data_IF_677481422760
#
_entry.id   IF_677481422760
#
_cell.length_a   1.000
_cell.length_b   1.000
_cell.length_c   1.000
_cell.angle_alpha   90.00
_cell.angle_beta   90.00
_cell.angle_gamma   90.00
#
_symmetry.space_group_name_H-M   'P 1'
#
loop_
_entity.id
_entity.type
_entity.pdbx_description
1 polymer ?
#
# COMPACT_ATOMS: atom_id res chain seq x y z
N UNK A 1 -44.32 8.69 15.93
CA UNK A 1 -43.85 8.10 14.53
C UNK A 1 -42.73 7.16 14.54
N UNK A 2 -43.20 5.72 13.71
CA UNK A 2 -42.03 4.78 13.69
C UNK A 2 -40.95 5.21 12.43
N UNK A 3 -39.65 4.62 12.54
CA UNK A 3 -38.65 4.95 11.61
C UNK A 3 -39.19 4.21 10.34
N UNK A 4 -39.97 3.43 9.88
CA UNK A 4 -40.52 2.57 8.96
C UNK A 4 -41.63 3.40 8.33
N UNK A 5 -42.22 4.44 8.75
CA UNK A 5 -43.21 5.08 8.29
C UNK A 5 -42.77 6.35 6.97
N UNK A 6 -41.61 6.29 7.43
CA UNK A 6 -41.23 7.23 6.11
C UNK A 6 -40.78 6.34 5.06
N UNK A 7 -41.17 7.04 3.75
CA UNK A 7 -40.89 6.86 2.18
C UNK A 7 -39.68 6.11 2.32
N UNK A 8 -39.40 5.26 1.02
CA UNK A 8 -38.48 4.53 1.19
C UNK A 8 -37.12 5.27 0.58
N UNK A 9 -37.43 6.45 -0.19
CA UNK A 9 -36.43 7.68 -0.55
C UNK A 9 -35.64 7.95 0.68
N UNK A 10 -36.22 8.18 1.61
CA UNK A 10 -35.98 8.76 3.15
C UNK A 10 -34.72 7.81 3.77
N UNK A 11 -35.61 6.62 3.62
CA UNK A 11 -34.99 5.36 4.45
C UNK A 11 -33.79 5.24 3.54
N UNK A 12 -33.43 5.50 2.41
CA UNK A 12 -32.20 5.17 1.68
C UNK A 12 -31.45 5.87 1.91
N UNK A 13 -31.66 7.28 2.23
CA UNK A 13 -30.34 8.33 2.81
C UNK A 13 -29.88 8.29 3.89
N UNK A 14 -30.61 6.83 4.80
CA UNK A 14 -29.92 6.81 6.27
C UNK A 14 -28.92 6.56 6.90
N UNK A 15 -28.07 5.52 5.45
CA UNK A 15 -26.59 5.41 5.84
C UNK A 15 -25.63 7.16 5.97
N UNK A 16 -26.37 7.79 5.04
CA UNK A 16 -25.00 9.09 4.95
C UNK A 16 -25.36 9.76 6.65
N UNK A 17 -26.29 9.58 7.29
CA UNK A 17 -25.98 9.86 8.56
C UNK A 17 -25.72 9.17 9.59
N UNK A 18 -25.40 7.91 9.24
CA UNK A 18 -24.56 6.97 10.36
C UNK A 18 -23.46 8.12 10.81
N UNK A 19 -22.65 7.23 11.82
CA UNK A 19 -21.42 7.33 12.74
C UNK A 19 -20.37 6.93 12.43
N UNK A 20 -20.63 5.30 12.09
CA UNK A 20 -19.94 4.44 11.61
C UNK A 20 -20.30 2.93 10.88
N UNK A 21 -19.58 2.22 10.62
CA UNK A 21 -20.06 0.88 9.63
C UNK A 21 -20.63 -0.16 11.00
N UNK A 22 -20.50 0.03 12.35
CA UNK A 22 -21.40 -1.09 12.96
C UNK A 22 -22.54 -0.32 13.40
N UNK A 23 -22.94 0.83 13.18
CA UNK A 23 -24.55 1.50 13.13
C UNK A 23 -25.17 1.09 12.30
N UNK A 24 -24.69 1.17 10.83
CA UNK A 24 -25.50 0.38 9.98
C UNK A 24 -25.16 -0.94 10.29
N UNK A 25 -24.39 -1.40 10.72
CA UNK A 25 -25.01 -3.41 10.97
C UNK A 25 -26.02 -3.17 12.12
N UNK A 26 -26.05 -2.39 12.65
CA UNK A 26 -27.22 -2.31 13.96
C UNK A 26 -28.23 -1.98 13.53
N UNK A 27 -28.48 -1.06 12.57
CA UNK A 27 -29.88 -0.79 11.78
C UNK A 27 -30.28 -1.80 11.07
N UNK A 28 -29.49 -2.30 10.18
CA UNK A 28 -29.50 -3.24 8.88
C UNK A 28 -30.56 -4.32 10.04
N UNK A 29 -30.08 -4.78 10.99
CA UNK A 29 -30.26 -5.76 12.15
C UNK A 29 -31.87 -5.76 13.27
N UNK A 30 -32.34 -4.74 13.15
CA UNK A 30 -33.44 -4.17 13.46
C UNK A 30 -34.96 -4.62 13.22
N UNK A 31 -35.09 -4.84 11.87
CA UNK A 31 -36.14 -5.34 10.72
C UNK A 31 -35.60 -5.34 9.40
N UNK A 32 -36.70 -6.31 9.21
CA UNK A 32 -36.61 -6.17 7.06
C UNK A 32 -36.64 -5.28 6.21
N UNK A 33 -37.16 -4.46 6.91
CA UNK A 33 -37.59 -2.75 5.92
C UNK A 33 -35.79 -2.51 6.30
N UNK A 34 -35.70 -1.86 7.07
CA UNK A 34 -34.26 -1.77 7.55
C UNK A 34 -33.07 -2.44 6.67
N UNK A 35 -33.18 -3.90 7.03
CA UNK A 35 -32.25 -4.39 6.36
C UNK A 35 -32.32 -4.48 4.76
N UNK A 36 -33.38 -4.39 4.14
CA UNK A 36 -33.88 -4.34 2.84
C UNK A 36 -33.12 -2.97 2.34
N UNK A 37 -32.87 -1.77 3.21
CA UNK A 37 -33.02 -0.61 2.82
C UNK A 37 -31.19 -0.02 3.03
N UNK A 38 -30.54 -1.19 4.30
CA UNK A 38 -29.56 -0.76 4.48
C UNK A 38 -28.38 -1.86 4.54
N UNK A 39 -28.91 -2.82 3.95
CA UNK A 39 -28.03 -4.03 3.33
C UNK A 39 -26.54 -3.76 2.45
N UNK A 40 -27.12 -2.72 1.52
CA UNK A 40 -26.29 -2.76 0.34
C UNK A 40 -26.46 -1.12 -0.10
N UNK A 41 -25.46 -0.24 1.19
CA UNK A 41 -25.91 1.17 1.09
C UNK A 41 -24.50 1.76 -0.06
N UNK A 42 -25.01 2.75 -0.49
CA UNK A 42 -24.41 3.56 -1.48
C UNK A 42 -22.62 3.52 -1.40
N UNK A 43 -21.84 2.69 -1.81
CA UNK A 43 -20.54 2.25 -2.10
C UNK A 43 -19.47 3.20 -1.59
N UNK A 44 -19.92 5.10 -1.75
CA UNK A 44 -19.46 6.42 -1.57
C UNK A 44 -19.35 6.14 -0.11
N UNK A 45 -20.47 5.49 0.68
CA UNK A 45 -20.80 6.21 1.75
C UNK A 45 -19.46 5.07 2.95
N UNK A 46 -19.36 4.06 2.53
CA UNK A 46 -18.77 2.75 3.09
C UNK A 46 -17.38 3.57 3.77
N UNK A 47 -16.39 3.85 2.43
CA UNK A 47 -14.88 4.21 3.20
C UNK A 47 -15.05 5.10 4.14
N UNK A 48 -16.22 6.17 4.37
CA UNK A 48 -16.06 7.25 5.43
C UNK A 48 -16.94 6.51 6.93
N UNK A 49 -18.14 5.76 6.49
CA UNK A 49 -18.47 4.52 7.81
C UNK A 49 -17.24 3.71 8.27
N UNK A 50 -16.06 3.13 7.99
CA UNK A 50 -14.92 2.54 8.22
C UNK A 50 -13.93 3.44 8.69
N UNK A 51 -14.06 4.76 8.09
CA UNK A 51 -13.10 5.76 8.78
C UNK A 51 -13.12 5.65 9.92
N UNK A 52 -14.92 6.20 10.46
CA UNK A 52 -15.45 6.73 11.26
C UNK A 52 -15.57 5.55 12.71
N UNK A 53 -15.53 4.28 11.97
CA UNK A 53 -15.48 2.79 12.87
C UNK A 53 -14.47 2.75 13.70
N UNK A 54 -15.00 2.45 15.33
CA UNK A 54 -14.02 2.44 16.29
C UNK A 54 -12.82 1.86 16.17
N UNK A 55 -11.75 1.96 16.49
CA UNK A 55 -10.04 1.13 17.10
C UNK A 55 -10.41 0.07 17.85
N UNK A 56 -11.25 -0.74 16.73
CA UNK A 56 -11.13 -2.32 17.52
C UNK A 56 -11.46 -3.10 15.91
N UNK A 57 -12.33 -2.84 15.03
CA UNK A 57 -11.80 -3.43 13.69
C UNK A 57 -11.22 -3.68 12.91
N UNK A 58 -10.75 -1.89 13.16
CA UNK A 58 -10.12 -1.63 11.79
C UNK A 58 -8.89 -1.17 12.19
N UNK A 59 -8.06 -1.69 13.32
CA UNK A 59 -7.05 -1.50 13.97
C UNK A 59 -5.80 -1.76 12.58
N UNK A 60 -4.59 -1.45 12.58
CA UNK A 60 -4.32 0.00 13.05
C UNK A 60 -5.01 1.25 12.11
N UNK A 61 -5.87 1.86 12.78
CA UNK A 61 -6.43 3.18 11.91
C UNK A 61 -4.69 3.69 11.86
N UNK A 62 -5.11 4.54 10.45
CA UNK A 62 -6.03 4.38 9.56
C UNK A 62 -5.01 3.35 8.67
N UNK A 63 -4.67 2.57 9.18
CA UNK A 63 -3.50 1.63 7.65
C UNK A 63 -4.10 0.98 6.97
N UNK A 64 -5.33 0.09 7.77
CA UNK A 64 -6.12 -0.75 7.19
C UNK A 64 -7.53 -0.16 6.22
N UNK A 65 -7.50 0.81 6.61
CA UNK A 65 -8.47 1.92 5.33
C UNK A 65 -7.98 1.94 4.71
N UNK A 66 -7.05 2.04 4.41
CA UNK A 66 -5.89 2.92 3.32
C UNK A 66 -5.40 1.69 2.45
N UNK A 67 -5.05 0.42 3.21
CA UNK A 67 -4.75 -0.45 2.22
C UNK A 67 -5.87 -1.06 1.56
N UNK A 68 -7.21 -1.46 2.01
CA UNK A 68 -7.76 -1.49 1.48
C UNK A 68 -8.60 -0.76 -0.10
N UNK A 69 -8.16 0.39 0.12
CA UNK A 69 -8.25 1.24 -1.29
C UNK A 69 -7.38 1.78 -2.10
N UNK A 70 -6.16 1.66 -1.24
CA UNK A 70 -4.95 2.04 -2.35
C UNK A 70 -4.85 1.78 -3.30
N UNK A 71 -5.34 0.32 -3.67
CA UNK A 71 -5.36 0.00 -5.31
C UNK A 71 -6.43 1.21 -6.05
N UNK A 72 -7.49 1.31 -5.69
CA UNK A 72 -8.39 2.24 -6.39
C UNK A 72 -7.79 3.30 -6.55
N UNK A 73 -6.98 3.96 -5.00
CA UNK A 73 -6.24 5.41 -5.18
C UNK A 73 -5.07 5.35 -6.35
N UNK A 74 -4.69 4.58 -6.75
CA UNK A 74 -3.86 4.32 -7.40
C UNK A 74 -4.10 3.83 -9.11
N UNK A 75 -4.99 3.68 -9.12
CA UNK A 75 -5.80 3.39 -10.28
C UNK A 75 -6.54 4.97 -10.40
N UNK A 76 -6.73 5.36 -9.40
CA UNK A 76 -7.50 7.27 -9.76
C UNK A 76 -6.42 8.38 -10.40
N UNK A 77 -5.18 7.68 -9.52
CA UNK A 77 -4.11 9.06 -9.41
C UNK A 77 -3.18 8.83 -10.81
N UNK A 78 -2.78 7.55 -11.22
CA UNK A 78 -2.44 7.43 -12.63
C UNK A 78 -2.97 8.20 -13.63
N UNK A 79 -4.19 8.24 -13.91
CA UNK A 79 -5.00 8.95 -14.88
C UNK A 79 -4.94 9.95 -15.46
N UNK A 80 -4.87 11.09 -14.41
CA UNK A 80 -4.76 12.51 -14.99
C UNK A 80 -3.33 13.11 -13.54
N UNK A 81 -2.52 13.73 -14.74
CA UNK A 81 -1.68 14.63 -13.95
C UNK A 81 -1.92 15.34 -12.44
N UNK A 82 -3.69 16.02 -12.16
CA UNK A 82 -4.30 16.56 -11.52
C UNK A 82 -4.65 15.82 -10.66
N UNK A 83 -4.38 14.18 -10.76
CA UNK A 83 -5.23 13.39 -9.45
C UNK A 83 -3.92 13.47 -8.79
N UNK A 84 -2.50 13.17 -9.62
CA UNK A 84 -1.16 12.77 -9.03
C UNK A 84 -0.81 14.07 -8.09
N UNK A 85 -1.33 14.97 -8.76
CA UNK A 85 -0.71 16.59 -7.91
C UNK A 85 -1.96 16.17 -6.52
N UNK A 86 -2.75 15.86 -6.24
CA UNK A 86 -3.69 15.96 -5.33
C UNK A 86 -3.28 14.46 -4.84
N UNK A 87 -2.77 13.27 -4.88
CA UNK A 87 -2.44 12.05 -4.46
C UNK A 87 -0.94 12.93 -3.71
N UNK A 88 0.19 13.37 -4.13
CA UNK A 88 0.92 13.65 -3.22
C UNK A 88 0.87 14.76 -2.54
N UNK A 89 -0.14 15.76 -2.62
CA UNK A 89 -0.46 16.37 -1.16
C UNK A 89 -1.20 16.01 -0.40
N UNK A 90 -2.15 15.10 -0.50
CA UNK A 90 -2.15 14.26 0.46
C UNK A 90 -1.21 13.34 1.30
N UNK A 91 -0.19 12.80 0.37
CA UNK A 91 0.99 12.41 0.88
C UNK A 91 1.55 13.07 1.58
N UNK A 92 1.83 14.41 1.36
CA UNK A 92 3.11 15.25 2.33
C UNK A 92 1.66 15.73 3.44
N UNK A 93 0.42 15.40 3.77
CA UNK A 93 -0.04 15.62 5.05
C UNK A 93 -0.09 14.53 5.75
N UNK A 94 0.51 13.51 5.39
CA UNK A 94 0.61 12.22 6.23
C UNK A 94 -0.48 11.33 6.14
N UNK A 95 -0.25 10.27 6.94
CA UNK A 95 -1.28 8.98 6.80
C UNK A 95 -2.95 9.57 6.58
N UNK A 96 -2.77 10.66 7.94
CA UNK A 96 -4.50 11.23 7.88
C UNK A 96 -4.97 11.61 6.38
N UNK A 97 -4.04 12.85 5.88
CA UNK A 97 -4.32 13.54 4.88
C UNK A 97 -4.85 12.31 3.44
N UNK A 98 -3.93 11.10 3.62
CA UNK A 98 -4.25 10.25 2.75
C UNK A 98 -5.44 9.58 2.95
N UNK A 99 -5.82 9.08 4.23
CA UNK A 99 -7.15 8.46 4.37
C UNK A 99 -8.37 9.40 3.57
N UNK A 100 -8.16 10.57 4.11
CA UNK A 100 -8.77 11.81 3.84
C UNK A 100 -9.33 11.79 2.50
N UNK A 101 -8.38 11.61 1.24
CA UNK A 101 -8.88 11.30 -0.24
C UNK A 101 -8.91 10.23 -0.82
N UNK A 102 -8.38 8.89 0.21
CA UNK A 102 -8.94 7.71 -0.12
C UNK A 102 -10.46 7.40 -0.07
N UNK A 103 -10.64 8.33 1.63
CA UNK A 103 -12.39 7.85 1.34
C UNK A 103 -13.22 8.73 0.38
N UNK A 104 -12.69 9.81 -0.45
CA UNK A 104 -13.15 10.78 -1.39
C UNK A 104 -13.16 9.59 -2.52
N UNK A 105 -12.43 9.11 -2.73
CA UNK A 105 -11.80 8.60 -4.17
C UNK A 105 -12.48 7.03 -4.50
N UNK A 106 -12.38 6.67 -3.57
CA UNK A 106 -12.18 4.91 -2.93
C UNK A 106 -14.14 4.53 -3.27
N UNK A 107 -14.64 3.71 -3.72
CA UNK A 107 -15.92 3.02 -3.43
C UNK A 107 -15.68 1.08 -2.73
N UNK A 108 -16.44 1.45 -1.61
CA UNK A 108 -16.47 -0.15 -0.93
C UNK A 108 -17.58 -0.63 -0.84
N UNK A 109 -17.85 -1.96 -1.07
CA UNK A 109 -19.06 -2.76 -1.00
C UNK A 109 -18.99 -3.49 0.30
N UNK A 110 -20.28 -4.09 0.79
CA UNK A 110 -20.25 -4.35 2.54
C UNK A 110 -19.68 -6.10 1.91
N UNK A 111 -19.79 -6.62 0.75
CA UNK A 111 -18.67 -7.45 0.36
C UNK A 111 -17.65 -7.45 0.36
N UNK A 112 -16.62 -6.36 0.12
CA UNK A 112 -15.40 -5.96 0.39
C UNK A 112 -14.88 -5.60 1.70
N UNK A 113 -15.85 -5.31 2.96
CA UNK A 113 -15.74 -5.23 3.99
C UNK A 113 -15.95 -6.57 4.39
N UNK A 114 -16.31 -7.52 3.76
CA UNK A 114 -16.16 -9.27 4.49
C UNK A 114 -15.07 -9.61 4.11
N UNK A 115 -14.32 -9.59 2.86
CA UNK A 115 -13.25 -10.03 2.24
C UNK A 115 -12.12 -9.21 3.31
N UNK A 116 -12.14 -8.03 3.75
CA UNK A 116 -11.19 -7.07 4.82
C UNK A 116 -11.10 -7.66 6.20
N UNK A 117 -12.33 -8.22 6.17
CA UNK A 117 -12.51 -8.76 7.68
C UNK A 117 -11.93 -10.56 7.72
N UNK A 118 -12.23 -11.05 6.20
CA UNK A 118 -11.28 -12.49 6.44
C UNK A 118 -9.92 -12.16 6.19
N UNK A 119 -9.27 -11.39 5.33
CA UNK A 119 -8.08 -11.33 5.44
C UNK A 119 -7.38 -10.93 6.43
N UNK A 120 -8.25 -10.01 7.50
CA UNK A 120 -7.57 -9.55 8.80
C UNK A 120 -7.01 -10.66 9.62
N UNK A 121 -8.43 -11.73 10.02
CA UNK A 121 -8.49 -12.76 10.76
C UNK A 121 -7.35 -13.70 9.92
N UNK A 122 -7.20 -14.15 8.80
CA UNK A 122 -6.79 -15.46 8.44
C UNK A 122 -5.36 -14.75 7.71
N UNK A 123 -5.20 -13.55 7.46
CA UNK A 123 -3.58 -13.42 7.27
C UNK A 123 -3.05 -12.24 8.44
N UNK A 124 -3.34 -11.37 8.34
CA UNK A 124 -3.05 -10.39 9.14
C UNK A 124 -2.83 -10.40 10.28
N UNK A 125 -3.85 -11.16 11.35
CA UNK A 125 -3.03 -11.82 12.54
C UNK A 125 -2.44 -12.78 12.57
N UNK A 126 -2.68 -13.82 12.02
CA UNK A 126 -1.36 -14.87 11.91
C UNK A 126 -0.03 -14.06 12.16
N UNK A 127 0.08 -13.59 10.53
CA UNK A 127 1.31 -13.10 10.02
C UNK A 127 1.98 -12.05 11.47
N UNK A 128 1.01 -11.08 11.82
CA UNK A 128 1.48 -10.07 13.43
C UNK A 128 2.22 -10.80 14.26
N UNK A 129 1.47 -12.21 14.38
CA UNK A 129 2.04 -12.92 15.06
C UNK A 129 3.49 -13.43 15.59
N UNK A 130 3.48 -13.51 14.37
CA UNK A 130 4.84 -14.47 13.59
C UNK A 130 6.23 -13.19 13.74
N UNK A 131 5.41 -12.16 13.40
CA UNK A 131 6.59 -10.72 13.39
C UNK A 131 6.91 -10.19 14.62
N UNK A 132 5.86 -10.15 15.21
CA UNK A 132 5.54 -9.49 17.08
C UNK A 132 6.88 -10.76 17.75
N UNK A 133 6.52 -11.57 17.24
CA UNK A 133 7.66 -12.99 18.19
C UNK A 133 9.54 -12.61 17.85
N UNK A 134 9.41 -12.51 16.24
CA UNK A 134 10.77 -12.26 15.42
C UNK A 134 11.22 -11.11 15.56
N UNK A 135 10.52 -10.08 15.67
CA UNK A 135 11.19 -8.56 15.74
C UNK A 135 10.32 -7.66 16.49
N UNK A 136 9.17 -8.24 17.00
CA UNK A 136 8.33 -6.83 17.94
C UNK A 136 8.33 -6.91 19.43
N UNK A 137 7.43 -6.55 20.03
CA UNK A 137 7.51 -6.64 21.35
C UNK A 137 7.53 -8.26 22.11
N UNK A 138 7.13 -9.16 21.66
CA UNK A 138 6.77 -10.34 21.72
C UNK A 138 8.18 -11.25 21.79
N UNK A 139 8.93 -10.42 21.23
CA UNK A 139 10.53 -11.03 21.13
C UNK A 139 11.27 -11.31 22.34
N UNK A 140 11.07 -10.20 23.34
CA UNK A 140 11.95 -10.12 24.67
C UNK A 140 13.39 -9.73 24.48
N UNK A 141 13.32 -8.98 23.23
CA UNK A 141 14.38 -7.94 22.78
C UNK A 141 14.79 -7.02 23.66
N UNK A 142 15.52 -6.49 24.50
CA UNK A 142 15.82 -5.19 24.75
C UNK A 142 15.18 -3.76 23.95
N UNK A 143 15.56 -3.85 22.81
CA UNK A 143 15.22 -2.95 21.48
C UNK A 143 14.62 -3.58 20.58
N UNK A 144 13.75 -3.97 21.27
CA UNK A 144 12.48 -3.65 19.83
C UNK A 144 12.15 -3.11 18.90
N UNK A 145 12.69 -3.01 17.38
CA UNK A 145 12.80 -2.19 16.46
C UNK A 145 11.35 -2.32 15.88
N UNK A 146 10.56 -3.19 15.71
CA UNK A 146 9.20 -3.33 15.13
C UNK A 146 7.95 -3.41 16.17
N UNK A 147 7.41 -2.00 16.99
CA UNK A 147 6.78 -1.79 17.96
C UNK A 147 5.43 -2.07 17.39
N UNK A 148 4.58 -2.29 16.36
CA UNK A 148 3.61 -2.27 16.02
C UNK A 148 3.78 -2.84 14.44
N UNK A 149 3.96 -4.81 14.60
CA UNK A 149 4.27 -5.50 13.36
C UNK A 149 2.74 -5.16 12.69
N UNK A 150 1.76 -4.75 13.29
CA UNK A 150 0.13 -4.84 13.02
C UNK A 150 0.55 -3.56 11.42
N UNK A 151 0.83 -2.64 11.65
CA UNK A 151 1.15 -1.22 10.66
C UNK A 151 2.47 -1.91 9.72
N UNK A 152 3.14 -2.39 10.17
CA UNK A 152 4.39 -2.81 9.13
C UNK A 152 3.74 -3.87 8.42
N UNK A 153 2.78 -4.73 8.55
CA UNK A 153 2.47 -5.32 7.51
C UNK A 153 1.53 -4.84 6.75
N UNK A 154 0.39 -3.97 7.08
CA UNK A 154 -0.11 -2.61 6.88
C UNK A 154 0.38 -1.92 5.43
N UNK A 155 1.49 -1.05 6.03
CA UNK A 155 2.32 -0.21 5.56
C UNK A 155 3.23 -1.26 3.95
N UNK A 156 3.23 -2.33 3.96
CA UNK A 156 3.75 -3.41 3.18
C UNK A 156 2.34 -3.58 2.36
N UNK A 157 1.32 -3.60 2.39
CA UNK A 157 0.10 -4.11 1.33
C UNK A 157 -0.27 -2.41 0.81
N UNK A 158 0.01 -1.58 2.06
CA UNK A 158 -0.71 -0.09 1.01
C UNK A 158 0.54 0.05 -0.38
N UNK A 159 1.33 -0.28 -0.40
CA UNK A 159 2.77 -0.12 -1.07
C UNK A 159 2.63 -0.84 -2.35
N UNK A 160 2.05 -2.06 -1.66
CA UNK A 160 2.17 -2.66 -3.23
C UNK A 160 0.68 -2.45 -3.98
N UNK A 161 -0.53 -2.03 -2.99
CA UNK A 161 -1.56 -1.75 -3.79
C UNK A 161 -1.51 -0.42 -4.44
N UNK A 162 -0.61 0.63 -3.40
CA UNK A 162 -0.50 2.27 -4.49
C UNK A 162 0.05 2.15 -5.70
N UNK A 163 1.31 1.38 -5.37
CA UNK A 163 2.39 1.48 -6.35
C UNK A 163 2.19 0.33 -7.20
N UNK A 164 0.88 -0.62 -7.57
CA UNK A 164 1.02 -1.80 -8.25
C UNK A 164 1.38 -1.70 -9.84
N UNK A 165 1.25 -0.92 -10.65
CA UNK A 165 1.38 -0.05 -12.13
C UNK A 165 2.69 -0.40 -12.17
N UNK A 166 4.20 0.27 -10.92
CA UNK A 166 5.37 -0.09 -11.47
C UNK A 166 5.70 -1.42 -11.42
N UNK A 167 4.99 -2.67 -10.25
CA UNK A 167 5.48 -3.84 -10.34
C UNK A 167 4.59 -4.61 -12.00
N UNK A 168 3.90 -3.92 -12.58
CA UNK A 168 2.73 -4.64 -13.73
C UNK A 168 3.34 -4.33 -14.77
N UNK A 169 4.30 -3.44 -15.21
CA UNK A 169 5.18 -3.10 -16.08
C UNK A 169 6.36 -4.48 -16.54
N UNK A 170 6.83 -5.72 -15.31
CA UNK A 170 7.70 -6.44 -15.16
C UNK A 170 6.77 -7.64 -16.13
N UNK A 171 5.71 -7.96 -16.35
CA UNK A 171 5.06 -9.25 -16.52
C UNK A 171 3.61 -8.69 -17.28
N UNK A 172 3.40 -7.55 -17.61
CA UNK A 172 1.63 -7.11 -18.64
C UNK A 172 2.65 -6.34 -19.74
N UNK A 173 1.90 -6.12 -20.63
CA UNK A 173 2.09 -5.18 -21.72
C UNK A 173 1.97 -3.40 -21.12
N UNK A 174 2.72 -2.91 -21.94
CA UNK A 174 3.16 -1.78 -21.73
C UNK A 174 1.09 -0.51 -21.14
N UNK A 175 1.14 -0.73 -19.66
CA UNK A 175 -0.12 -0.08 -19.51
C UNK A 175 -0.64 1.59 -20.14
N UNK A 176 -1.48 1.75 -20.10
CA UNK A 176 -1.97 2.87 -21.13
C UNK A 176 -1.82 4.29 -20.39
N UNK A 177 -1.72 3.81 -19.24
CA UNK A 177 -0.79 5.31 -17.88
C UNK A 177 0.36 5.01 -17.45
N UNK A 178 1.23 6.17 -17.46
CA UNK A 178 2.58 5.63 -17.17
C UNK A 178 2.43 5.35 -15.61
N UNK A 179 3.28 4.66 -14.45
CA UNK A 179 3.12 4.72 -13.46
C UNK A 179 2.94 5.27 -12.39
N UNK A 180 3.57 5.39 -10.99
CA UNK A 180 3.34 6.90 -10.15
C UNK A 180 5.08 6.90 -10.05
N UNK A 181 5.31 8.05 -9.93
CA UNK A 181 7.27 8.40 -9.75
C UNK A 181 7.83 7.89 -8.47
N UNK A 182 8.99 7.94 -8.87
CA UNK A 182 10.08 7.73 -7.82
C UNK A 182 9.68 8.29 -6.43
N UNK A 183 9.54 10.00 -6.92
CA UNK A 183 9.50 10.80 -5.89
C UNK A 183 8.16 10.92 -4.99
N UNK A 184 7.16 10.55 -6.13
CA UNK A 184 6.00 10.09 -4.91
C UNK A 184 6.15 9.14 -4.54
N UNK A 185 6.87 7.92 -4.80
CA UNK A 185 7.39 6.46 -3.51
C UNK A 185 8.07 6.90 -2.60
N UNK A 186 8.68 7.80 -2.78
CA UNK A 186 9.92 8.46 -1.28
C UNK A 186 9.14 9.69 -0.94
N UNK A 187 8.09 10.38 -1.12
CA UNK A 187 7.20 10.77 -0.09
C UNK A 187 6.26 10.18 0.55
N UNK A 188 5.95 8.89 -0.23
CA UNK A 188 4.97 8.04 0.31
C UNK A 188 5.89 7.44 1.41
N UNK A 189 7.05 6.80 1.55
CA UNK A 189 7.61 6.57 2.78
C UNK A 189 7.88 7.68 3.50
N UNK A 190 8.80 8.84 3.48
CA UNK A 190 9.08 10.13 4.52
C UNK A 190 7.84 10.58 5.09
N UNK A 191 6.37 10.75 4.46
CA UNK A 191 5.42 11.17 5.03
C UNK A 191 3.97 10.25 5.91
N UNK A 192 4.37 9.23 5.14
CA UNK A 192 3.07 8.24 5.35
C UNK A 192 3.58 6.94 6.04
N UNK A 193 4.97 6.77 5.85
CA UNK A 193 5.55 5.78 6.92
C UNK A 193 6.76 6.39 7.94
N UNK A 194 6.58 7.58 8.64
CA UNK A 194 7.58 8.23 8.91
C UNK A 194 8.54 7.61 9.83
N UNK A 195 9.96 8.46 9.83
CA UNK A 195 10.72 7.76 10.49
C UNK A 195 11.99 8.42 11.29
N UNK A 196 12.21 8.62 12.44
CA UNK A 196 12.89 9.90 12.71
C UNK A 196 14.27 9.82 11.78
N UNK A 197 14.67 8.58 11.86
CA UNK A 197 16.28 8.35 11.06
C UNK A 197 15.78 8.99 9.12
N UNK A 198 15.04 8.88 8.91
CA UNK A 198 14.48 9.22 7.76
C UNK A 198 14.36 10.64 7.43
N UNK A 199 14.09 12.02 8.79
CA UNK A 199 13.57 13.34 8.51
C UNK A 199 15.71 13.79 9.03
N UNK A 200 16.20 13.08 9.53
CA UNK A 200 17.62 13.37 10.25
C UNK A 200 18.61 13.90 8.65
N UNK A 201 18.28 12.34 7.93
CA UNK A 201 19.47 11.80 6.95
C UNK A 201 18.70 12.68 5.63
N UNK A 202 17.61 12.82 5.12
CA UNK A 202 17.36 13.39 4.36
C UNK A 202 17.43 15.41 4.62
N UNK A 203 17.70 15.62 5.49
CA UNK A 203 18.21 17.13 5.78
C UNK A 203 16.91 17.96 6.44
N UNK A 204 16.07 17.56 7.07
CA UNK A 204 14.57 18.46 7.11
C UNK A 204 15.23 19.82 8.20
N UNK A 205 14.96 20.57 7.64
CA UNK A 205 15.38 21.74 8.47
C UNK A 205 14.61 21.83 9.67
N UNK A 206 13.03 21.19 9.82
CA UNK A 206 12.69 21.08 10.81
C UNK A 206 11.18 19.99 10.50
N UNK A 207 10.96 18.95 11.50
CA UNK A 207 10.23 18.11 11.24
C UNK A 207 8.93 18.24 10.71
N UNK A 208 8.21 17.83 10.09
CA UNK A 208 6.78 18.28 9.31
C UNK A 208 5.41 18.34 10.92
N UNK A 209 4.71 19.33 11.07
CA UNK A 209 3.43 19.46 12.00
C UNK A 209 2.72 18.12 12.11
N UNK A 210 2.74 17.13 11.25
CA UNK A 210 1.95 15.59 11.23
C UNK A 210 2.87 15.38 12.29
N UNK A 211 4.31 15.16 11.60
CA UNK A 211 4.90 14.08 13.02
C UNK A 211 5.42 14.46 14.10
N UNK A 212 5.25 15.86 14.17
CA UNK A 212 5.07 16.64 15.75
C UNK A 212 4.11 16.33 16.80
N UNK A 213 2.79 16.26 15.35
CA UNK A 213 1.43 15.76 16.46
C UNK A 213 1.27 14.98 16.70
N UNK A 214 2.39 13.64 15.46
CA UNK A 214 1.93 12.52 16.04
C UNK A 214 2.16 11.90 17.71
N UNK A 215 1.66 11.30 17.96
CA UNK A 215 1.44 11.09 19.50
C UNK A 215 3.43 10.56 20.10
N UNK A 216 4.44 11.52 20.09
CA UNK A 216 5.38 10.71 20.59
C UNK A 216 5.80 9.72 21.49
N UNK A 217 4.38 9.81 21.84
CA UNK A 217 4.17 8.59 23.56
C UNK A 217 4.86 6.89 22.97
N UNK A 218 6.07 6.98 22.68
CA UNK A 218 7.38 5.78 22.99
C UNK A 218 7.22 4.86 21.84
N UNK A 219 6.95 4.01 20.72
CA UNK A 219 7.38 3.67 20.41
C UNK A 219 6.91 3.41 18.91
N UNK A 220 6.31 4.14 18.22
CA UNK A 220 6.25 4.32 16.81
C UNK A 220 6.97 5.15 16.01
N UNK A 221 7.77 5.39 16.43
CA UNK A 221 8.92 6.49 15.64
C UNK A 221 9.56 6.36 14.83
N UNK A 222 9.74 5.08 14.33
CA UNK A 222 10.95 4.08 13.30
C UNK A 222 9.91 3.01 12.56
N UNK A 223 8.84 3.64 12.17
CA UNK A 223 8.16 2.53 10.95
C UNK A 223 8.90 2.07 9.66
N UNK A 224 9.81 3.02 9.25
CA UNK A 224 10.53 2.16 8.00
C UNK A 224 11.83 1.31 8.56
N UNK A 225 12.19 1.81 9.80
CA UNK A 225 13.49 0.78 10.43
C UNK A 225 12.84 -0.53 11.13
N UNK A 226 11.56 -0.54 11.00
CA UNK A 226 10.52 -1.41 11.76
C UNK A 226 9.83 -2.41 10.54
N UNK A 227 9.74 -2.05 9.02
CA UNK A 227 9.74 -2.47 7.58
C UNK A 227 10.84 -2.91 7.41
N UNK A 228 12.08 -1.93 7.56
CA UNK A 228 13.35 -2.72 7.18
C UNK A 228 13.96 -4.23 7.90
N UNK A 229 13.87 -3.80 9.33
CA UNK A 229 13.57 -5.02 10.48
C UNK A 229 12.60 -6.10 9.74
N UNK A 230 11.40 -6.11 9.39
CA UNK A 230 10.66 -7.03 8.72
C UNK A 230 10.87 -7.89 7.74
N UNK A 231 11.53 -7.15 6.63
CA UNK A 231 12.21 -7.72 5.62
C UNK A 231 13.47 -8.62 5.67
N UNK A 232 14.12 -7.88 6.77
CA UNK A 232 15.33 -9.33 7.07
C UNK A 232 14.80 -10.37 7.77
N UNK A 233 13.77 -10.49 8.41
CA UNK A 233 13.50 -11.46 8.96
C UNK A 233 12.23 -12.23 8.74
N UNK A 234 11.31 -11.70 8.47
CA UNK A 234 10.19 -12.32 8.25
C UNK A 234 9.80 -12.01 6.73
N UNK A 235 9.98 -10.70 6.44
CA UNK A 235 9.45 -10.48 5.00
C UNK A 235 10.39 -10.40 3.79
N UNK A 236 11.55 -11.38 3.73
CA UNK A 236 12.88 -11.50 2.93
C UNK A 236 12.20 -12.35 1.75
N UNK A 237 13.46 -12.39 0.87
CA UNK A 237 13.05 -12.94 -0.78
C UNK A 237 13.27 -14.33 -0.71
N UNK A 238 14.10 -14.98 0.48
CA UNK A 238 14.06 -16.37 0.35
C UNK A 238 13.01 -17.15 1.41
N UNK A 239 11.88 -16.48 1.71
CA UNK A 239 10.74 -17.15 2.20
C UNK A 239 9.78 -17.23 1.18
N UNK A 240 9.90 -16.24 0.55
CA UNK A 240 8.72 -16.56 -0.70
C UNK A 240 9.39 -17.23 -1.82
N UNK A 241 10.44 -17.70 -1.90
CA UNK A 241 11.46 -18.83 -2.95
C UNK A 241 10.66 -19.41 -2.35
N UNK A 242 11.05 -19.74 -1.03
CA UNK A 242 10.58 -21.49 -0.12
C UNK A 242 8.86 -21.49 -0.55
N UNK A 243 8.39 -20.85 -0.08
CA UNK A 243 6.64 -21.00 -0.08
C UNK A 243 6.32 -21.00 -1.88
N UNK A 244 7.06 -20.14 -2.95
CA UNK A 244 6.57 -20.72 -4.00
C UNK A 244 7.25 -22.13 -4.87
N UNK A 245 8.57 -22.84 -4.31
CA UNK A 245 9.20 -23.41 -4.95
C UNK A 245 8.30 -24.30 -5.34
N UNK A 246 7.37 -25.32 -5.06
CA UNK A 246 6.34 -26.34 -5.06
C UNK A 246 5.69 -26.05 -6.38
N UNK A 247 5.58 -24.61 -6.26
CA UNK A 247 3.92 -24.04 -7.15
C UNK A 247 4.72 -24.30 -8.68
N UNK A 248 3.56 -25.04 -9.25
CA UNK A 248 3.58 -24.63 -11.16
C UNK A 248 4.60 -23.77 -11.62
N UNK A 249 3.78 -23.00 -11.44
CA UNK A 249 3.94 -21.32 -12.00
C UNK A 249 5.19 -21.09 -11.81
N UNK A 250 5.96 -21.29 -10.46
CA UNK A 250 7.42 -21.13 -10.12
C UNK A 250 8.59 -21.79 -10.80
N UNK A 251 8.33 -22.85 -10.87
CA UNK A 251 8.99 -24.55 -11.79
C UNK A 251 8.92 -24.12 -13.55
N UNK A 252 7.79 -23.53 -14.00
CA UNK A 252 7.95 -23.34 -15.33
C UNK A 252 8.60 -21.88 -15.72
N UNK A 253 8.77 -21.16 -14.94
CA UNK A 253 9.78 -19.63 -15.00
C UNK A 253 11.66 -19.75 -15.48
N UNK A 254 12.10 -19.60 -16.39
CA UNK A 254 13.47 -19.79 -16.64
C UNK A 254 13.94 -18.96 -15.24
N UNK A 255 15.26 -20.17 -14.70
CA UNK A 255 16.23 -19.60 -13.88
C UNK A 255 16.38 -18.26 -14.00
N UNK A 256 16.87 -17.51 -14.77
CA UNK A 256 17.00 -16.02 -14.70
C UNK A 256 16.14 -15.34 -14.20
N UNK A 257 14.69 -15.69 -14.39
CA UNK A 257 13.56 -14.54 -14.13
C UNK A 257 12.56 -15.28 -13.25
N UNK A 258 13.21 -15.56 -12.45
CA UNK A 258 12.33 -16.35 -11.03
C UNK A 258 12.83 -15.18 -10.21
N UNK A 259 13.76 -14.46 -9.89
CA UNK A 259 14.08 -13.50 -9.16
C UNK A 259 12.96 -12.22 -8.90
N UNK A 260 12.47 -12.58 -10.61
CA UNK A 260 11.80 -11.08 -10.97
C UNK A 260 10.41 -11.15 -10.35
N UNK A 261 10.02 -13.21 -10.68
CA UNK A 261 8.70 -13.32 -10.74
C UNK A 261 8.77 -13.79 -8.51
N UNK A 262 9.60 -13.75 -8.13
CA UNK A 262 9.00 -13.69 -6.23
C UNK A 262 8.64 -12.19 -6.33
N UNK A 263 9.88 -10.90 -6.80
CA UNK A 263 9.64 -9.83 -6.16
C UNK A 263 8.11 -9.10 -7.17
N UNK A 264 7.65 -9.37 -7.77
CA UNK A 264 6.51 -9.19 -7.99
C UNK A 264 5.46 -9.62 -7.41
N UNK A 265 5.62 -11.09 -7.13
CA UNK A 265 4.64 -11.44 -5.87
C UNK A 265 4.45 -10.82 -4.84
N UNK A 266 5.72 -10.64 -4.31
CA UNK A 266 6.26 -9.67 -2.99
C UNK A 266 5.60 -8.66 -3.08
N UNK A 267 4.93 -8.16 -4.04
CA UNK A 267 4.48 -6.95 -4.60
C UNK A 267 3.05 -6.69 -4.76
N UNK A 268 2.22 -7.79 -4.72
CA UNK A 268 0.47 -7.91 -5.20
C UNK A 268 -0.02 -7.27 -4.19
N UNK A 269 0.20 -6.62 -3.36
CA UNK A 269 -0.51 -5.79 -2.03
C UNK A 269 -1.02 -6.90 -1.45
N UNK A 270 -2.58 -6.99 -1.15
CA UNK A 270 -3.40 -7.66 -0.18
C UNK A 270 -2.47 -9.14 -0.28
N UNK A 271 -2.64 -9.63 -1.62
CA UNK A 271 -2.89 -11.02 -1.84
C UNK A 271 -1.27 -11.37 -1.89
N UNK A 272 -0.21 -10.50 -1.35
CA UNK A 272 1.21 -10.94 -1.42
C UNK A 272 1.63 -11.55 -0.38
N UNK A 273 0.75 -10.65 1.22
CA UNK A 273 1.00 -11.53 2.38
C UNK A 273 0.07 -12.91 2.47
N UNK A 274 -0.75 -13.03 1.67
CA UNK A 274 -1.41 -14.58 1.93
C UNK A 274 -1.04 -16.07 1.20
N UNK A 275 0.23 -15.55 0.11
CA UNK A 275 1.23 -16.72 0.48
C UNK A 275 1.90 -16.73 1.51
N UNK A 276 2.02 -16.07 2.61
CA UNK A 276 3.42 -16.78 3.55
C UNK A 276 2.28 -17.37 4.76
N UNK A 277 0.97 -17.49 4.12
CA UNK A 277 0.14 -18.37 5.14
C UNK A 277 -0.02 -19.79 4.41
N UNK A 278 -0.81 -20.88 5.25
CA UNK A 278 -0.72 -22.48 4.98
C UNK A 278 -1.83 -22.15 3.81
N UNK A 279 -1.61 -22.89 2.77
CA UNK A 279 -2.93 -22.91 1.03
C UNK A 279 -2.20 -21.80 0.49
N UNK A 280 -1.51 -20.79 0.72
CA UNK A 280 -1.46 -19.28 0.26
C UNK A 280 -1.84 -19.43 -0.96
N UNK A 281 -0.17 -20.27 -1.45
CA UNK A 281 0.34 -20.51 -3.00
C UNK A 281 -0.88 -20.82 -3.61
N UNK A 282 -1.52 -22.13 -3.42
CA UNK A 282 -2.67 -22.57 -4.10
C UNK A 282 -3.78 -21.78 -3.94
N UNK A 283 -4.36 -21.13 -3.22
CA UNK A 283 -5.77 -19.91 -3.22
C UNK A 283 -5.38 -18.90 -4.57
N UNK A 284 -3.95 -18.96 -4.56
CA UNK A 284 -3.77 -17.28 -5.70
C UNK A 284 -2.87 -18.16 -6.67
N UNK A 285 -3.18 -19.48 -6.90
CA UNK A 285 -2.64 -20.45 -8.61
C UNK A 285 -2.99 -19.46 -9.64
N UNK A 286 -4.51 -19.08 -9.59
CA UNK A 286 -4.66 -18.27 -11.18
C UNK A 286 -3.65 -17.25 -11.27
N UNK A 287 -3.58 -16.07 -10.26
CA UNK A 287 -2.82 -14.98 -9.92
C UNK A 287 -1.37 -15.16 -10.27
N UNK A 288 -0.80 -15.72 -10.42
CA UNK A 288 0.51 -16.88 -10.25
C UNK A 288 0.90 -17.12 -11.37
N UNK A 289 -0.16 -17.99 -12.09
CA UNK A 289 0.04 -18.56 -13.24
C UNK A 289 -0.03 -17.34 -14.58
N UNK A 290 -0.78 -16.20 -14.09
CA UNK A 290 -0.79 -15.31 -14.95
C UNK A 290 0.33 -14.34 -14.84
N UNK A 291 1.10 -14.04 -13.99
CA UNK A 291 2.37 -13.60 -13.69
C UNK A 291 3.21 -14.07 -14.46
N UNK A 292 3.34 -15.67 -14.22
CA UNK A 292 4.33 -16.73 -15.02
C UNK A 292 4.04 -16.32 -16.50
N UNK A 293 3.02 -16.67 -16.92
CA UNK A 293 2.66 -16.44 -18.45
C UNK A 293 3.31 -14.64 -18.65
N UNK A 294 3.08 -13.67 -17.65
CA UNK A 294 3.43 -12.41 -18.56
C UNK A 294 5.37 -12.32 -18.78
N UNK A 295 5.69 -12.63 -17.56
CA UNK A 295 7.13 -12.36 -17.63
C UNK A 295 7.93 -13.69 -18.87
N UNK A 296 7.66 -14.94 -18.68
CA UNK A 296 7.88 -15.87 -20.05
C UNK A 296 7.48 -15.00 -21.78
N UNK A 297 6.33 -14.80 -21.96
CA UNK A 297 5.71 -13.64 -22.80
C UNK A 297 6.95 -12.48 -22.86
N UNK A 298 7.03 -11.67 -21.73
CA UNK A 298 7.98 -10.67 -22.44
C UNK A 298 9.46 -11.25 -22.57
N UNK A 299 10.09 -11.80 -22.00
CA UNK A 299 11.27 -12.59 -22.47
C UNK A 299 11.06 -13.39 -23.86
N UNK A 300 10.15 -13.69 -24.06
CA UNK A 300 10.17 -14.38 -25.80
C UNK A 300 10.34 -13.27 -26.93
N UNK A 301 9.21 -12.48 -26.32
CA UNK A 301 9.11 -11.39 -26.88
C UNK A 301 10.55 -10.58 -27.50
N UNK A 302 11.53 -10.63 -26.72
CA UNK A 302 12.45 -9.45 -26.37
C UNK A 302 12.31 -7.96 -26.26
N UNK A 303 11.23 -8.42 -25.95
CA UNK A 303 10.06 -7.23 -24.90
C UNK A 303 10.45 -6.27 -23.47
N UNK A 304 11.67 -6.35 -23.24
CA UNK A 304 12.36 -5.88 -22.22
C UNK A 304 14.02 -5.01 -22.08
N UNK A 305 13.83 -4.38 -23.73
CA UNK A 305 15.04 -3.37 -23.68
C UNK A 305 14.50 -2.65 -22.53
N UNK A 306 14.91 -2.68 -21.82
CA UNK A 306 15.19 -1.64 -19.60
C UNK A 306 14.97 -0.14 -20.49
N UNK A 307 16.12 -0.11 -21.64
CA UNK A 307 15.99 1.77 -22.22
C UNK A 307 14.42 1.64 -22.68
N UNK A 308 13.45 0.98 -23.12
CA UNK A 308 12.51 1.04 -23.87
C UNK A 308 11.28 1.62 -22.44
N UNK A 309 11.44 0.90 -21.90
CA UNK A 309 11.04 0.93 -19.82
C UNK A 309 11.01 2.00 -19.46
N UNK A 310 12.55 2.56 -19.24
CA UNK A 310 12.80 3.75 -18.61
C UNK A 310 12.16 4.66 -19.34
N UNK A 311 12.54 4.64 -21.32
CA UNK A 311 11.85 5.95 -21.74
C UNK A 311 10.25 6.07 -21.53
N UNK A 312 9.64 5.07 -21.33
CA UNK A 312 8.04 4.40 -21.54
C UNK A 312 7.82 5.52 -19.47
N UNK A 313 8.52 5.00 -18.41
CA UNK A 313 8.76 5.71 -16.87
C UNK A 313 8.91 6.98 -17.16
N UNK A 314 10.07 7.51 -17.46
CA UNK A 314 10.24 8.60 -18.02
C UNK A 314 10.34 9.05 -16.38
N UNK A 315 11.66 8.92 -15.90
CA UNK A 315 11.48 8.89 -14.24
C UNK A 315 13.34 9.42 -14.03
N UNK A 316 14.27 9.87 -13.90
CA UNK A 316 15.41 10.25 -14.28
C UNK A 316 15.75 9.62 -12.46
N UNK A 317 15.06 9.39 -11.39
CA UNK A 317 15.45 8.91 -10.55
C UNK A 317 15.88 7.39 -10.54
N UNK A 318 15.22 6.40 -11.35
CA UNK A 318 15.54 5.39 -11.29
C UNK A 318 16.78 4.87 -12.32
N UNK A 319 17.40 4.44 -11.14
CA UNK A 319 18.82 4.14 -11.53
C UNK A 319 18.80 2.37 -11.97
N UNK A 320 17.71 2.03 -11.94
CA UNK A 320 17.13 0.81 -12.58
C UNK A 320 15.84 0.36 -13.03
N UNK A 321 15.20 0.17 -13.78
CA UNK A 321 13.76 -0.05 -14.58
C UNK A 321 12.61 -0.99 -13.14
N UNK A 322 13.44 -1.43 -11.93
CA UNK A 322 12.94 -2.34 -11.40
C UNK A 322 12.88 -2.10 -10.24
N UNK A 323 11.75 -1.93 -9.46
CA UNK A 323 11.93 -1.51 -8.30
C UNK A 323 11.42 -2.55 -7.27
N UNK A 324 12.10 -2.37 -5.78
CA UNK A 324 11.70 -3.21 -4.79
C UNK A 324 11.56 -2.29 -3.62
N UNK A 325 10.39 -2.96 -3.08
CA UNK A 325 10.53 -1.68 -1.29
C UNK A 325 11.72 -1.50 -0.52
N UNK A 326 12.63 -2.81 -0.99
CA UNK A 326 13.79 -2.36 0.20
C UNK A 326 14.48 -1.63 -0.23
N UNK A 327 14.58 -1.83 -1.62
CA UNK A 327 15.59 0.00 -2.34
C UNK A 327 14.89 0.96 -2.18
N UNK A 328 13.66 0.80 -1.79
CA UNK A 328 12.91 2.08 -1.71
C UNK A 328 13.33 2.52 -0.15
N UNK A 329 12.70 2.29 0.70
CA UNK A 329 13.02 1.77 2.26
C UNK A 329 14.52 2.32 2.48
N UNK A 330 15.34 1.42 1.92
CA UNK A 330 16.58 1.91 2.19
C UNK A 330 17.36 3.03 1.69
N UNK A 331 16.63 3.47 0.43
CA UNK A 331 17.05 5.06 0.29
C UNK A 331 16.32 5.70 1.32
N UNK A 332 15.26 5.95 1.70
CA UNK A 332 14.52 6.94 2.32
C UNK A 332 15.29 7.03 4.14
N UNK A 333 15.71 5.48 4.49
CA UNK A 333 16.62 5.47 6.01
C UNK A 333 17.02 6.06 6.13
N UNK A 334 18.44 5.90 5.05
CA UNK A 334 19.92 6.52 5.38
C UNK A 334 20.73 7.17 3.95
N UNK A 335 19.75 7.72 3.14
CA UNK A 335 19.77 8.72 1.80
C UNK A 335 20.96 8.00 1.33
N UNK A 336 20.91 6.86 1.48
CA UNK A 336 22.23 5.85 0.37
C UNK A 336 21.74 6.14 -1.03
N UNK A 337 21.34 6.86 -1.97
CA UNK A 337 20.92 6.52 -3.22
C UNK A 337 22.08 6.10 -3.90
N UNK A 338 21.80 4.96 -4.73
CA UNK A 338 22.81 3.89 -5.23
C UNK A 338 22.50 4.51 -6.64
N UNK A 339 22.46 5.81 -7.19
CA UNK A 339 22.65 6.05 -8.65
C UNK A 339 23.37 5.27 -9.05
N UNK A 340 23.54 5.66 -10.55
CA UNK A 340 24.36 4.95 -11.72
C UNK A 340 25.75 5.93 -11.97
N UNK A 341 25.16 7.27 -11.42
CA UNK A 341 26.75 7.76 -11.41
C UNK A 341 26.62 8.74 -9.75
N UNK A 342 27.29 8.45 -8.92
CA UNK A 342 27.48 8.89 -6.93
C UNK A 342 27.68 10.39 -7.46
N UNK A 343 26.77 10.93 -8.21
CA UNK A 343 27.04 12.82 -8.12
C UNK A 343 26.07 13.21 -7.31
N UNK A 344 26.83 13.67 -6.38
CA UNK A 344 26.44 14.38 -4.70
C UNK A 344 25.10 15.42 -5.37
N UNK A 345 25.21 16.22 -6.44
CA UNK A 345 24.28 16.64 -7.08
C UNK A 345 22.93 15.97 -7.52
N UNK A 346 23.06 15.03 -7.91
CA UNK A 346 21.58 14.25 -8.59
C UNK A 346 21.06 13.74 -7.13
N UNK A 347 21.87 13.65 -5.94
CA UNK A 347 21.43 13.01 -4.42
C UNK A 347 20.82 14.53 -3.99
N UNK A 348 21.15 15.62 -3.65
CA UNK A 348 20.83 16.44 -3.48
C UNK A 348 19.60 17.20 -4.21
N UNK A 349 19.67 17.03 -5.22
CA UNK A 349 18.24 17.07 -6.60
C UNK A 349 16.94 16.32 -5.79
N UNK A 350 17.20 14.90 -5.90
CA UNK A 350 16.35 14.05 -5.21
C UNK A 350 15.74 14.39 -3.76
N UNK A 351 16.63 14.87 -2.94
CA UNK A 351 16.44 15.11 -1.59
C UNK A 351 15.50 16.74 -1.88
N UNK A 352 15.87 17.50 -2.30
CA UNK A 352 15.10 18.37 -2.50
C UNK A 352 13.34 17.87 -3.47
N UNK A 353 13.72 17.63 -4.18
CA UNK A 353 12.46 17.10 -5.04
C UNK A 353 11.44 16.78 -3.89
N UNK A 354 12.07 15.39 -3.29
CA UNK A 354 11.32 14.70 -1.88
C UNK A 354 10.70 15.91 -0.72
N UNK A 355 11.55 17.08 -0.26
CA UNK A 355 11.07 17.66 0.28
C UNK A 355 10.13 18.84 -0.25
N UNK A 356 10.68 19.70 -1.57
CA UNK A 356 9.45 20.17 -2.09
C UNK A 356 7.82 20.20 -2.09
N UNK A 357 6.97 21.33 -2.24
CA UNK A 357 5.49 21.30 -2.10
C UNK A 357 5.62 20.40 -3.60
N UNK A 358 4.41 19.62 -3.43
CA UNK A 358 3.87 19.56 -4.64
C UNK A 358 3.59 20.14 -6.26
N UNK A 359 4.36 20.05 -7.29
CA UNK A 359 4.52 20.91 -8.23
C UNK A 359 3.07 20.55 -9.25
N UNK A 360 1.97 21.57 -9.66
CA UNK A 360 1.58 21.24 -10.60
C UNK A 360 1.62 21.54 -11.97
N UNK A 361 2.04 20.50 -12.88
CA UNK A 361 2.16 20.62 -14.24
C UNK A 361 0.94 21.97 -14.74
N UNK A 362 1.68 22.86 -15.33
CA UNK A 362 1.15 24.25 -16.01
C UNK A 362 1.31 23.27 -17.23
N UNK A 363 -0.05 23.34 -17.67
CA UNK A 363 -0.28 22.61 -19.11
C UNK A 363 0.54 23.64 -20.11
N UNK A 364 1.55 23.44 -21.04
CA UNK A 364 2.62 24.00 -21.75
C UNK A 364 1.19 24.61 -22.75
N UNK A 365 0.77 25.20 -23.23
CA UNK A 365 0.16 25.90 -24.14
C UNK A 365 0.66 25.72 -25.53
#
# INVERSE_FOLDING_TARGET
MLLTEFPPELLLSLPRYLRSIEDLLSLSSTCRTLYRTCAEPDPKIIPGLVAASGRIFFRPHPHFVIAATARQLGDWAVKHDDHRYLLEVAIQGGVEKLLELAIDVAELTMEDIRKLHAFKSDVINPLNRRLDVASGPASGDPWTVCNDPETTLLSWVIYGELFHHSFELAYSPLPEHKPLSSVTRYKWFVYCMPDVNSFNYMEFEDQPPFFKEYDQKKDDRFQQLSMSQAMREMLNRLLWEHELQSTPSFQEIPGASREEFIRIVMHMGMKSLAILVPGGPERLREDLDRIAKGIIALEVGGGGDDTSLLKFVDDRWLGAPRFTLETDVGFSLWANWMGEDEDEDDSKLLMEAIRSPPQRKVPVE
#
